data_IF_255477399927
#
_entry.id   IF_255477399927
#
_cell.length_a   1.000
_cell.length_b   1.000
_cell.length_c   1.000
_cell.angle_alpha   90.00
_cell.angle_beta   90.00
_cell.angle_gamma   90.00
#
_symmetry.space_group_name_H-M   'P 1'
#
loop_
_entity.id
_entity.type
_entity.pdbx_description
1 polymer ?
#
# COMPACT_ATOMS: atom_id res chain seq x y z
N UNK A 1 5.38 -2.47 10.42
CA UNK A 1 5.18 -3.19 11.84
C UNK A 1 5.02 -4.38 11.91
N UNK A 2 6.08 -5.20 11.75
CA UNK A 2 6.12 -6.62 11.64
C UNK A 2 5.95 -7.08 13.08
N UNK A 3 4.84 -7.71 13.39
CA UNK A 3 5.08 -9.15 14.68
C UNK A 3 6.42 -9.38 15.12
N UNK A 4 6.93 -9.06 16.46
CA UNK A 4 8.39 -9.64 16.97
C UNK A 4 9.01 -10.82 16.10
N UNK A 5 7.90 -12.10 16.28
CA UNK A 5 8.48 -13.48 15.42
C UNK A 5 8.66 -12.87 14.03
N UNK A 6 8.32 -12.24 13.56
CA UNK A 6 8.70 -11.91 11.67
C UNK A 6 10.08 -11.27 11.85
N UNK A 7 10.38 -10.52 12.88
CA UNK A 7 11.37 -9.61 12.87
C UNK A 7 12.76 -10.70 13.24
N UNK A 8 12.39 -11.28 14.38
CA UNK A 8 13.50 -12.23 14.70
C UNK A 8 13.73 -13.47 13.52
N UNK A 9 12.85 -13.85 12.70
CA UNK A 9 12.71 -14.68 11.69
C UNK A 9 13.71 -13.69 10.49
N UNK A 10 13.68 -12.47 10.62
CA UNK A 10 14.32 -11.90 9.36
C UNK A 10 15.54 -11.69 9.28
N UNK A 11 15.95 -11.35 11.25
CA UNK A 11 17.43 -11.38 11.34
C UNK A 11 18.21 -12.66 11.17
N UNK A 12 17.47 -14.13 11.65
CA UNK A 12 17.75 -15.45 11.43
C UNK A 12 18.28 -15.34 10.12
N UNK A 13 17.33 -15.39 8.96
CA UNK A 13 17.14 -14.59 7.80
C UNK A 13 18.31 -14.31 6.95
N UNK A 14 18.68 -13.80 7.36
CA UNK A 14 19.82 -12.50 6.80
C UNK A 14 21.29 -13.09 7.36
N UNK A 15 21.39 -13.39 8.50
CA UNK A 15 22.24 -13.97 8.99
C UNK A 15 23.13 -15.36 8.52
N UNK A 16 22.00 -16.03 7.91
CA UNK A 16 22.08 -17.04 7.13
C UNK A 16 22.54 -16.92 5.98
N UNK A 17 21.70 -15.98 4.97
CA UNK A 17 22.10 -15.02 4.00
C UNK A 17 23.76 -14.93 3.88
N UNK A 18 24.36 -14.13 5.00
CA UNK A 18 25.65 -13.59 5.21
C UNK A 18 26.42 -15.13 4.98
N UNK A 19 26.16 -16.23 6.16
CA UNK A 19 26.94 -16.84 6.39
C UNK A 19 26.90 -17.65 4.72
N UNK A 20 26.03 -18.02 3.98
CA UNK A 20 25.99 -18.78 2.43
C UNK A 20 26.49 -17.57 1.58
N UNK A 21 27.30 -17.00 1.72
CA UNK A 21 27.02 -15.72 0.67
C UNK A 21 26.37 -14.99 -0.67
N UNK A 22 25.01 -15.48 0.49
CA UNK A 22 24.01 -14.76 -0.65
C UNK A 22 23.37 -13.26 0.08
N UNK A 23 23.39 -12.47 -1.10
CA UNK A 23 22.99 -10.96 -1.01
C UNK A 23 21.52 -10.66 -0.45
N UNK A 24 21.51 -10.40 0.79
CA UNK A 24 19.96 -9.83 1.35
C UNK A 24 20.04 -8.47 1.12
N UNK A 25 18.80 -8.13 0.23
CA UNK A 25 17.89 -6.90 -0.32
C UNK A 25 16.99 -6.95 0.74
N UNK A 26 16.83 -5.78 0.94
CA UNK A 26 15.52 -5.19 1.81
C UNK A 26 15.13 -4.05 1.36
N UNK A 27 14.27 -4.19 0.81
CA UNK A 27 12.89 -2.97 0.70
C UNK A 27 12.18 -2.18 1.72
N UNK A 28 12.03 -1.08 2.68
CA UNK A 28 11.09 -0.53 2.90
C UNK A 28 9.71 -0.23 2.56
N UNK A 29 8.71 -1.05 3.34
CA UNK A 29 7.42 -0.76 3.12
C UNK A 29 6.91 0.81 3.51
N UNK A 30 6.75 1.50 2.31
CA UNK A 30 5.99 2.96 2.96
C UNK A 30 7.08 4.00 3.22
N UNK A 31 7.01 4.63 4.23
CA UNK A 31 8.24 5.28 5.49
C UNK A 31 8.54 4.50 6.82
N UNK A 32 8.67 2.95 6.88
CA UNK A 32 8.51 2.43 7.84
C UNK A 32 10.00 2.18 7.92
N UNK A 33 10.67 2.69 9.16
CA UNK A 33 12.17 2.49 9.58
C UNK A 33 12.25 1.75 10.18
N UNK A 34 12.92 0.37 9.87
CA UNK A 34 12.65 -0.50 11.24
C UNK A 34 13.56 -0.48 11.84
N UNK A 35 13.59 -0.52 13.36
CA UNK A 35 14.86 -0.25 14.70
C UNK A 35 14.82 0.86 14.87
N UNK A 36 14.18 1.78 14.38
CA UNK A 36 14.07 2.95 14.71
C UNK A 36 13.88 3.47 16.57
N UNK A 37 14.67 3.76 17.65
CA UNK A 37 14.68 4.00 18.55
C UNK A 37 13.49 5.11 18.74
N UNK A 38 12.95 6.25 18.54
CA UNK A 38 12.54 7.20 18.38
C UNK A 38 11.32 7.40 17.30
N UNK A 39 11.01 8.87 17.45
CA UNK A 39 10.08 9.16 16.38
C UNK A 39 10.55 10.67 15.77
N UNK A 40 11.82 10.57 16.33
CA UNK A 40 12.44 12.38 15.94
C UNK A 40 12.51 12.46 14.20
N UNK A 41 11.85 13.48 13.47
CA UNK A 41 12.00 13.72 12.24
C UNK A 41 11.64 12.24 11.72
N UNK A 42 10.57 11.37 12.08
CA UNK A 42 9.66 10.89 11.09
C UNK A 42 8.78 11.69 10.40
N UNK A 43 7.94 12.63 10.27
CA UNK A 43 7.39 13.30 9.39
C UNK A 43 8.07 13.67 8.08
N UNK A 44 9.78 14.24 8.13
CA UNK A 44 10.18 14.60 7.41
C UNK A 44 10.65 13.57 6.64
N UNK A 45 11.16 12.50 7.41
CA UNK A 45 11.58 11.20 6.42
C UNK A 45 10.20 10.55 5.45
N UNK A 46 9.00 10.66 6.31
CA UNK A 46 7.59 10.58 5.97
C UNK A 46 7.38 10.97 4.43
N UNK A 47 7.44 12.22 4.58
CA UNK A 47 7.40 13.66 3.77
C UNK A 47 8.14 13.06 2.10
N UNK A 48 9.81 12.94 2.79
CA UNK A 48 10.29 13.00 1.71
C UNK A 48 9.93 11.22 0.82
N UNK A 49 9.67 10.45 1.36
CA UNK A 49 9.22 9.24 1.31
C UNK A 49 7.93 9.33 0.18
N UNK A 50 7.03 9.65 0.42
CA UNK A 50 6.02 10.14 -0.09
C UNK A 50 6.05 10.85 -1.26
N UNK A 51 6.53 12.24 -1.18
CA UNK A 51 6.63 13.30 -2.23
C UNK A 51 8.31 12.55 -3.44
N UNK A 52 8.94 11.47 -2.84
CA UNK A 52 9.86 11.15 -4.30
C UNK A 52 9.00 10.35 -5.40
N UNK A 53 9.63 10.62 -6.57
CA UNK A 53 9.03 10.10 -7.89
C UNK A 53 8.67 8.73 -7.58
N UNK A 54 7.36 8.29 -8.40
CA UNK A 54 7.26 6.93 -8.20
C UNK A 54 8.47 6.18 -9.52
N UNK A 55 8.87 5.22 -8.79
CA UNK A 55 9.51 4.06 -9.69
C UNK A 55 9.00 3.43 -10.73
N UNK A 56 9.85 3.34 -12.38
CA UNK A 56 8.98 2.84 -13.01
C UNK A 56 10.08 2.01 -13.70
N UNK A 57 9.64 0.71 -13.80
CA UNK A 57 10.81 -0.83 -14.24
C UNK A 57 10.85 -0.71 -15.26
N UNK A 58 11.92 -0.82 -15.59
CA UNK A 58 12.57 -0.55 -16.68
C UNK A 58 12.37 -2.25 -16.99
N UNK A 59 11.66 -2.37 -18.11
CA UNK A 59 10.98 -3.78 -18.36
C UNK A 59 11.94 -4.17 -19.30
N UNK A 60 12.79 -3.50 -20.41
CA UNK A 60 13.80 -3.82 -21.76
C UNK A 60 15.09 -4.23 -20.90
N UNK A 61 15.16 -3.82 -19.29
CA UNK A 61 16.34 -4.30 -18.98
C UNK A 61 15.96 -5.64 -18.25
N UNK A 62 15.04 -5.82 -17.65
CA UNK A 62 14.74 -7.40 -16.93
C UNK A 62 15.23 -8.72 -17.41
N UNK A 63 15.97 -9.26 -16.75
CA UNK A 63 16.57 -10.32 -16.75
C UNK A 63 15.73 -11.62 -16.20
N UNK A 64 15.10 -12.30 -17.24
CA UNK A 64 13.83 -13.53 -16.27
C UNK A 64 14.94 -14.69 -16.28
N UNK A 65 14.64 -15.69 -15.68
CA UNK A 65 14.74 -16.88 -15.51
C UNK A 65 13.93 -17.85 -15.97
N UNK A 66 14.34 -18.67 -17.01
CA UNK A 66 13.35 -19.53 -17.77
C UNK A 66 13.59 -20.99 -16.96
N UNK A 67 12.31 -20.98 -16.12
CA UNK A 67 11.61 -22.49 -15.15
C UNK A 67 11.05 -23.30 -15.93
N UNK A 68 11.65 -23.94 -16.89
CA UNK A 68 11.83 -25.31 -17.57
C UNK A 68 11.24 -26.28 -16.65
N UNK A 69 11.52 -26.76 -15.57
CA UNK A 69 10.93 -27.63 -15.43
C UNK A 69 10.43 -27.70 -14.10
N UNK A 70 9.84 -25.86 -13.46
CA UNK A 70 9.17 -26.18 -12.73
C UNK A 70 7.22 -26.29 -12.95
N UNK A 71 6.49 -27.11 -12.10
CA UNK A 71 5.64 -26.82 -12.36
C UNK A 71 4.69 -26.88 -10.92
N UNK A 72 3.75 -24.85 -10.68
CA UNK A 72 3.79 -24.85 -9.67
C UNK A 72 3.04 -25.69 -9.44
N UNK A 73 2.69 -25.80 -8.03
CA UNK A 73 1.45 -27.15 -7.21
C UNK A 73 0.26 -26.66 -7.31
N UNK A 74 -0.69 -27.52 -8.06
CA UNK A 74 -2.02 -27.35 -7.83
C UNK A 74 -2.84 -26.54 -6.55
N UNK A 75 -3.72 -25.62 -6.05
CA UNK A 75 -4.23 -24.95 -5.39
C UNK A 75 -5.64 -25.83 -5.17
N UNK A 76 -5.48 -26.39 -3.43
CA UNK A 76 -7.00 -26.97 -3.76
C UNK A 76 -8.04 -26.01 -3.97
N UNK A 77 -9.28 -26.60 -3.94
CA UNK A 77 -10.42 -26.17 -4.70
C UNK A 77 -11.14 -25.08 -4.25
N UNK A 78 -10.91 -24.99 -2.70
CA UNK A 78 -11.30 -24.04 -1.64
C UNK A 78 -10.50 -22.63 -2.09
N UNK A 79 -9.62 -22.84 -2.45
CA UNK A 79 -9.01 -21.51 -2.57
C UNK A 79 -8.72 -21.06 -4.19
N UNK A 80 -9.61 -21.47 -4.80
CA UNK A 80 -9.92 -21.14 -6.35
C UNK A 80 -11.13 -20.03 -6.50
N UNK A 81 -11.98 -20.56 -5.63
CA UNK A 81 -13.60 -19.90 -5.57
C UNK A 81 -13.25 -18.65 -5.15
N UNK A 82 -13.71 -17.63 -6.14
CA UNK A 82 -14.63 -16.45 -5.76
C UNK A 82 -15.70 -16.31 -4.68
N UNK A 83 -15.19 -15.29 -3.91
CA UNK A 83 -16.13 -15.38 -2.78
C UNK A 83 -16.92 -13.37 -2.93
N UNK A 84 -17.78 -12.82 -3.11
CA UNK A 84 -18.52 -11.88 -3.24
C UNK A 84 -18.27 -11.61 -1.66
N UNK A 85 -17.48 -12.02 -0.78
CA UNK A 85 -17.40 -10.87 0.45
C UNK A 85 -16.21 -10.72 0.35
N UNK A 86 -15.16 -10.87 -0.46
CA UNK A 86 -13.95 -10.47 -0.51
C UNK A 86 -13.42 -9.13 -1.47
N UNK A 87 -12.33 -8.12 -1.88
CA UNK A 87 -12.36 -7.88 -2.85
C UNK A 87 -11.60 -8.26 -4.18
N UNK A 88 -11.94 -8.66 -4.90
CA UNK A 88 -11.11 -9.05 -6.03
C UNK A 88 -9.83 -8.09 -5.96
N UNK A 89 -9.02 -8.96 -6.21
CA UNK A 89 -7.08 -9.05 -6.23
C UNK A 89 -6.97 -8.09 -7.63
N UNK A 90 -5.51 -7.47 -7.51
CA UNK A 90 -4.79 -7.13 -9.11
C UNK A 90 -5.00 -5.29 -8.76
N UNK A 91 -3.39 -5.27 -9.54
CA UNK A 91 -3.56 -3.70 -9.73
C UNK A 91 -4.23 -3.28 -10.33
N UNK A 92 -5.15 -3.80 -11.66
CA UNK A 92 -6.24 -3.08 -11.95
C UNK A 92 -7.29 -2.63 -11.36
N UNK A 93 -7.78 -3.54 -10.62
CA UNK A 93 -8.72 -3.57 -9.53
C UNK A 93 -8.78 -2.35 -8.49
N UNK A 94 -7.06 -2.61 -8.06
CA UNK A 94 -6.31 -1.49 -7.13
C UNK A 94 -6.75 -0.11 -7.30
N UNK A 95 -6.63 0.36 -8.92
CA UNK A 95 -6.53 1.78 -9.54
C UNK A 95 -7.86 1.83 -9.78
N UNK A 96 -9.06 0.82 -10.35
CA UNK A 96 -10.23 0.91 -10.68
C UNK A 96 -10.78 1.84 -8.52
N UNK A 97 -10.73 0.68 -8.11
CA UNK A 97 -10.85 1.43 -6.03
C UNK A 97 -10.52 2.61 -6.06
N UNK A 98 -9.40 3.03 -6.43
CA UNK A 98 -8.84 4.20 -5.68
C UNK A 98 -9.28 5.08 -6.69
N UNK A 99 -9.60 5.16 -8.31
CA UNK A 99 -9.87 6.37 -9.24
C UNK A 99 -11.70 6.69 -8.45
N UNK A 100 -12.45 5.13 -8.08
CA UNK A 100 -13.70 5.52 -7.30
C UNK A 100 -13.70 6.41 -6.16
N UNK A 101 -13.10 6.17 -5.27
CA UNK A 101 -13.10 6.93 -4.29
C UNK A 101 -12.10 8.49 -4.45
N UNK A 102 -11.90 9.14 -5.31
CA UNK A 102 -11.08 10.24 -5.70
C UNK A 102 -12.27 10.87 -6.45
N UNK A 103 -13.02 10.20 -7.79
CA UNK A 103 -13.80 10.55 -8.11
C UNK A 103 -15.20 11.07 -7.62
N UNK A 104 -15.74 10.54 -6.59
CA UNK A 104 -17.24 10.20 -5.60
C UNK A 104 -17.08 10.22 -4.45
N UNK A 105 -16.93 8.94 -4.13
CA UNK A 105 -17.19 8.21 -2.49
C UNK A 105 -15.86 8.74 -1.49
N UNK A 106 -15.06 8.99 -1.96
CA UNK A 106 -14.44 9.76 -0.54
C UNK A 106 -15.05 11.30 -0.28
N UNK A 107 -15.83 11.88 -1.00
CA UNK A 107 -16.36 12.80 -0.30
C UNK A 107 -17.30 12.75 0.82
N UNK A 108 -18.01 11.39 1.22
CA UNK A 108 -18.33 10.86 2.31
C UNK A 108 -17.39 10.43 3.49
N UNK A 109 -16.14 10.11 2.96
CA UNK A 109 -15.32 9.50 3.62
C UNK A 109 -15.33 10.18 5.67
N UNK A 110 -15.40 11.15 5.95
CA UNK A 110 -15.24 11.85 7.42
C UNK A 110 -16.49 10.99 7.58
N UNK A 111 -17.85 10.99 7.47
CA UNK A 111 -18.76 10.34 7.34
C UNK A 111 -18.34 8.89 7.55
N UNK A 112 -17.91 7.90 6.57
CA UNK A 112 -18.09 6.84 6.51
C UNK A 112 -16.85 5.90 7.29
N UNK A 113 -16.17 6.67 7.48
CA UNK A 113 -14.61 5.91 8.73
C UNK A 113 -14.72 5.97 10.10
N UNK A 114 -15.88 6.45 10.80
CA UNK A 114 -16.21 5.66 11.70
C UNK A 114 -17.79 5.07 11.74
N UNK A 115 -18.60 4.43 10.74
CA UNK A 115 -19.45 4.04 10.37
C UNK A 115 -19.21 2.65 9.97
N UNK A 116 -19.38 1.70 10.29
CA UNK A 116 -19.78 0.11 9.86
C UNK A 116 -20.45 0.35 8.60
N UNK A 117 -21.72 0.53 8.68
CA UNK A 117 -22.65 0.76 7.55
C UNK A 117 -22.49 1.74 6.35
N UNK A 118 -21.96 2.87 6.62
CA UNK A 118 -21.08 3.63 5.47
C UNK A 118 -19.94 3.46 5.12
N UNK A 119 -18.93 2.46 5.90
CA UNK A 119 -17.45 1.97 5.27
C UNK A 119 -17.25 2.05 4.08
N UNK A 120 -18.55 0.33 3.57
CA UNK A 120 -18.16 0.11 2.17
C UNK A 120 -18.39 0.98 1.02
N UNK A 121 -19.40 2.36 1.61
CA UNK A 121 -19.52 3.21 0.18
C UNK A 121 -18.91 4.29 0.66
N UNK A 122 -18.53 5.07 1.64
CA UNK A 122 -17.35 5.78 1.78
C UNK A 122 -16.36 5.86 2.01
N UNK A 123 -15.52 4.92 2.45
CA UNK A 123 -14.26 4.52 2.51
C UNK A 123 -13.53 4.23 1.15
N UNK A 124 -12.02 4.12 1.55
CA UNK A 124 -10.99 4.30 0.30
C UNK A 124 -11.52 2.46 -0.39
N UNK A 125 -11.08 2.23 0.60
CA UNK A 125 -11.31 0.48 0.31
C UNK A 125 -10.14 0.03 -0.29
N UNK A 126 -8.80 0.67 0.10
CA UNK A 126 -7.37 0.21 -0.30
C UNK A 126 -6.59 -0.61 0.56
N UNK A 127 -7.03 -0.57 1.24
CA UNK A 127 -6.47 -1.45 2.88
C UNK A 127 -5.77 -2.74 2.62
N UNK A 128 -6.66 -4.01 1.56
CA UNK A 128 -6.09 -5.16 0.88
C UNK A 128 -5.18 -4.77 -0.02
N UNK A 129 -4.98 -4.05 -1.12
CA UNK A 129 -4.10 -3.47 -2.08
C UNK A 129 -3.09 -3.27 -1.38
N UNK A 130 -3.12 -2.53 -0.37
CA UNK A 130 -1.72 -1.74 -0.03
C UNK A 130 -1.14 -2.72 0.95
N UNK A 131 -1.89 -3.62 1.55
CA UNK A 131 -1.64 -4.80 2.18
C UNK A 131 -0.57 -5.84 1.36
N UNK A 132 -1.16 -5.98 0.21
CA UNK A 132 -0.88 -7.56 -1.25
C UNK A 132 0.19 -6.33 -1.74
N UNK A 133 0.60 -5.08 -1.84
CA UNK A 133 1.29 -4.36 -2.91
C UNK A 133 0.57 -4.33 -4.75
N UNK A 134 -0.54 -4.89 -4.42
CA UNK A 134 -1.31 -4.21 -5.33
C UNK A 134 -1.09 -2.55 -6.30
N UNK A 135 -0.91 -1.76 -5.16
CA UNK A 135 -0.59 -0.21 -5.30
C UNK A 135 0.61 0.02 -3.94
N UNK A 136 1.16 0.88 -4.56
CA UNK A 136 1.99 1.64 -3.80
C UNK A 136 1.63 2.56 -2.78
N UNK A 137 2.05 2.73 -1.85
CA UNK A 137 1.41 3.90 -0.72
C UNK A 137 1.28 5.53 -1.06
N UNK A 138 2.96 5.44 -1.59
CA UNK A 138 3.15 6.92 -2.27
C UNK A 138 2.34 7.43 -3.60
N UNK A 139 1.74 5.97 -4.36
CA UNK A 139 0.73 6.73 -5.38
C UNK A 139 -0.87 7.09 -4.81
N UNK A 140 -1.14 6.12 -3.88
CA UNK A 140 -2.08 6.63 -3.34
C UNK A 140 -1.88 8.49 -2.81
N UNK A 141 -0.98 8.27 -2.21
CA UNK A 141 -0.52 9.51 -1.19
C UNK A 141 -0.63 10.84 -2.62
N UNK A 142 0.06 10.76 -3.38
CA UNK A 142 0.54 11.87 -4.17
C UNK A 142 -0.78 11.80 -5.00
N UNK A 143 -1.38 11.15 -5.57
CA UNK A 143 -2.97 11.44 -6.07
C UNK A 143 -4.06 11.78 -4.57
N UNK A 144 -3.54 11.61 -3.95
CA UNK A 144 -5.08 12.45 -2.78
C UNK A 144 -3.90 13.84 -2.61
N UNK A 145 -3.26 14.14 -3.01
CA UNK A 145 -2.51 15.62 -2.48
C UNK A 145 -3.13 16.40 -3.61
N UNK A 146 -2.98 15.98 -5.27
CA UNK A 146 -3.08 16.45 -6.17
C UNK A 146 -4.61 16.73 -6.00
N UNK A 147 -5.75 15.94 -5.81
CA UNK A 147 -6.93 16.15 -5.42
C UNK A 147 -7.62 17.17 -4.52
N UNK A 148 -6.40 17.34 -3.24
CA UNK A 148 -6.46 18.02 -2.26
C UNK A 148 -6.13 19.62 -3.29
N UNK A 149 -5.27 19.65 -3.43
CA UNK A 149 -4.92 20.81 -4.03
C UNK A 149 -5.68 21.32 -5.66
N UNK A 150 -6.55 20.22 -6.06
CA UNK A 150 -7.37 20.74 -7.30
C UNK A 150 -8.47 21.90 -7.13
N UNK A 151 -8.48 22.90 -7.61
CA UNK A 151 -9.57 23.75 -8.34
C UNK A 151 -10.11 23.68 -8.99
N UNK A 152 -10.47 22.14 -9.26
CA UNK A 152 -11.81 21.87 -10.32
C UNK A 152 -13.58 21.77 -9.00
N UNK A 153 -14.29 22.63 -9.94
CA UNK A 153 -15.87 22.30 -9.37
C UNK A 153 -16.14 21.20 -8.87
N UNK A 154 -15.77 20.37 -9.48
CA UNK A 154 -16.58 19.28 -8.92
C UNK A 154 -15.71 18.59 -7.45
N UNK A 155 -14.48 19.55 -6.79
CA UNK A 155 -14.16 19.27 -5.70
C UNK A 155 -14.26 20.15 -5.01
N UNK A 156 -15.65 20.89 -4.62
CA UNK A 156 -16.34 21.69 -4.16
C UNK A 156 -16.25 20.48 -2.64
N UNK A 157 -16.01 21.05 -1.53
CA UNK A 157 -16.35 20.30 -0.35
C UNK A 157 -15.57 18.95 -0.64
N UNK A 158 -14.36 18.59 -0.82
CA UNK A 158 -13.58 17.77 -0.63
C UNK A 158 -12.52 17.62 0.19
N UNK A 159 -12.14 18.86 0.81
CA UNK A 159 -10.67 19.27 1.07
C UNK A 159 -10.89 18.69 2.56
N UNK A 160 -11.75 19.15 3.75
CA UNK A 160 -12.00 17.97 4.68
C UNK A 160 -11.82 16.81 4.85
N UNK A 161 -12.30 15.87 3.70
CA UNK A 161 -12.38 14.14 3.88
C UNK A 161 -10.54 14.01 2.94
N UNK A 162 -10.28 14.92 2.30
CA UNK A 162 -9.21 14.69 1.96
C UNK A 162 -8.15 14.68 2.44
N UNK A 163 -8.17 15.75 3.76
CA UNK A 163 -7.06 16.01 4.58
C UNK A 163 -7.11 15.00 5.70
N UNK A 164 -8.31 14.44 6.17
CA UNK A 164 -8.53 13.41 7.19
C UNK A 164 -8.29 11.89 6.05
N UNK A 165 -8.33 11.87 5.00
CA UNK A 165 -7.58 10.64 4.28
C UNK A 165 -6.23 10.34 4.39
N UNK A 166 -5.85 11.64 3.77
CA UNK A 166 -4.24 11.89 4.23
C UNK A 166 -3.75 11.62 5.52
N UNK A 167 -3.79 11.94 6.62
CA UNK A 167 -4.15 11.79 7.86
C UNK A 167 -3.77 10.67 8.35
N UNK A 168 -4.32 9.22 7.91
CA UNK A 168 -4.73 7.80 7.75
C UNK A 168 -3.62 7.40 7.29
N UNK A 169 -3.12 7.74 6.08
CA UNK A 169 -2.16 7.18 5.02
C UNK A 169 -0.72 7.49 5.84
N UNK A 170 -1.01 8.56 6.66
CA UNK A 170 0.53 8.98 7.72
C UNK A 170 0.32 7.84 8.84
N UNK A 171 -0.92 7.06 9.68
CA UNK A 171 -0.88 6.16 9.89
C UNK A 171 -0.74 5.05 9.85
N UNK A 172 -0.69 4.42 8.52
CA UNK A 172 -0.50 3.43 8.23
C UNK A 172 1.29 3.01 8.20
N UNK A 173 1.93 4.06 7.81
CA UNK A 173 3.41 3.74 8.29
C UNK A 173 3.99 4.21 10.07
N UNK A 174 2.98 4.62 10.78
CA UNK A 174 3.28 4.91 12.02
C UNK A 174 3.09 4.12 13.17
N UNK A 175 2.26 2.51 12.78
CA UNK A 175 2.16 1.48 13.78
C UNK A 175 2.93 0.37 13.12
#
# INVERSE_FOLDING_TARGET
IGLNNTFERDKAIKAWCQHNQINWLESPTGAVIRGKKNRNNWNECWQQTMQAPIAIPDWKHIKTVTLTHYQSPELPDNYTTDDDNFQLGGPRLARDVMHSFFAERGKGYQKGISSPSLSRTHCSRLSPYLAWGNISLRQVYQLAIDAYHSTHPNKKGWKRPLAAFVSRLHWHCHF
#
